data_IF_289535474890
#
_entry.id   IF_289535474890
#
_cell.length_a   1.000
_cell.length_b   1.000
_cell.length_c   1.000
_cell.angle_alpha   90.00
_cell.angle_beta   90.00
_cell.angle_gamma   90.00
#
_symmetry.space_group_name_H-M   'P 1'
#
loop_
_entity.id
_entity.type
_entity.pdbx_description
1 polymer ?
#
# COMPACT_ATOMS: atom_id res chain seq x y z
N UNK A 1 -12.71 -17.11 1.85
CA UNK A 1 -11.27 -17.46 1.61
C UNK A 1 -10.49 -16.57 3.33
N UNK A 2 -10.87 -15.58 3.84
CA UNK A 2 -10.03 -15.29 5.30
C UNK A 2 -10.28 -16.31 6.47
N UNK A 3 -11.70 -17.56 6.08
CA UNK A 3 -11.63 -18.65 7.37
C UNK A 3 -10.54 -19.50 7.11
N UNK A 4 -10.35 -19.64 5.63
CA UNK A 4 -9.63 -20.61 5.07
C UNK A 4 -8.24 -20.37 5.26
N UNK A 5 -7.77 -19.25 5.39
CA UNK A 5 -6.60 -18.62 5.98
C UNK A 5 -5.87 -18.72 7.70
N UNK A 6 -7.57 -18.38 7.93
CA UNK A 6 -7.34 -18.85 9.46
C UNK A 6 -7.23 -20.40 9.72
N UNK A 7 -8.07 -21.03 9.49
CA UNK A 7 -7.73 -22.44 9.56
C UNK A 7 -6.66 -23.50 8.92
N UNK A 8 -6.02 -22.62 7.92
CA UNK A 8 -4.87 -22.82 7.58
C UNK A 8 -3.18 -22.91 8.54
N UNK A 9 -3.32 -21.55 8.97
CA UNK A 9 -2.44 -21.40 10.10
C UNK A 9 -2.84 -21.81 11.32
N UNK A 10 -3.80 -22.28 12.23
CA UNK A 10 -4.62 -23.17 12.80
C UNK A 10 -3.87 -24.65 13.03
N UNK A 11 -4.14 -24.98 11.43
CA UNK A 11 -3.74 -26.35 11.31
C UNK A 11 -2.15 -27.27 11.14
N UNK A 12 -1.61 -25.51 10.43
CA UNK A 12 -0.34 -25.53 10.81
C UNK A 12 0.29 -25.32 12.06
N UNK A 13 0.09 -24.58 13.00
CA UNK A 13 -0.03 -24.92 14.96
C UNK A 13 0.20 -26.08 15.36
N UNK A 14 -1.02 -27.16 14.72
CA UNK A 14 -1.38 -28.36 14.71
C UNK A 14 -0.24 -29.14 14.74
N UNK A 15 -0.12 -29.32 13.34
CA UNK A 15 1.03 -30.07 12.74
C UNK A 15 2.16 -30.11 13.39
N UNK A 16 2.83 -28.36 13.78
CA UNK A 16 3.94 -28.52 14.87
C UNK A 16 3.52 -29.10 15.99
N UNK A 17 2.62 -29.02 16.82
CA UNK A 17 2.19 -29.96 17.80
C UNK A 17 2.42 -31.65 17.67
N UNK A 18 2.28 -31.72 16.55
CA UNK A 18 1.96 -33.36 16.33
C UNK A 18 3.22 -33.43 16.10
N UNK A 19 3.93 -32.85 15.61
CA UNK A 19 5.04 -33.12 15.25
C UNK A 19 6.85 -33.11 15.89
N UNK A 20 5.93 -32.12 17.25
CA UNK A 20 6.79 -31.92 18.58
C UNK A 20 6.83 -33.08 19.53
N UNK A 21 5.90 -34.39 19.19
CA UNK A 21 5.86 -35.59 20.09
C UNK A 21 6.60 -36.49 19.53
N UNK A 22 7.11 -36.50 18.41
CA UNK A 22 8.22 -37.52 18.09
C UNK A 22 9.87 -36.70 17.74
N UNK A 23 9.81 -35.23 17.09
CA UNK A 23 10.62 -34.70 16.97
C UNK A 23 11.27 -33.39 18.07
N UNK A 24 11.50 -33.69 19.18
CA UNK A 24 11.90 -32.27 20.11
C UNK A 24 12.10 -30.91 19.59
N UNK A 25 12.95 -31.19 18.14
CA UNK A 25 13.80 -30.14 17.75
C UNK A 25 12.13 -29.38 16.59
N UNK A 26 11.24 -30.01 16.81
CA UNK A 26 10.41 -29.38 16.08
C UNK A 26 9.44 -28.00 16.55
N UNK A 27 9.78 -28.00 17.85
CA UNK A 27 9.70 -27.01 18.88
C UNK A 27 9.55 -25.48 18.51
N UNK A 28 11.04 -25.80 17.77
CA UNK A 28 11.51 -24.53 17.39
C UNK A 28 10.46 -23.64 16.30
N UNK A 29 9.78 -24.88 15.53
CA UNK A 29 8.61 -24.33 14.44
C UNK A 29 7.60 -23.29 15.49
N UNK A 30 7.38 -23.32 16.72
CA UNK A 30 6.20 -22.58 17.24
C UNK A 30 6.60 -20.81 17.04
N UNK A 31 8.23 -20.86 17.25
CA UNK A 31 8.61 -19.54 17.37
C UNK A 31 8.14 -18.79 15.75
N UNK A 32 7.75 -19.10 14.67
CA UNK A 32 8.13 -18.74 13.38
C UNK A 32 6.28 -18.90 13.30
N UNK A 33 5.30 -20.17 13.72
CA UNK A 33 3.81 -20.19 13.34
C UNK A 33 3.09 -19.53 14.20
N UNK A 34 3.70 -19.13 16.02
CA UNK A 34 2.78 -18.84 16.76
C UNK A 34 2.61 -17.20 16.33
N UNK A 35 4.17 -16.35 15.70
CA UNK A 35 3.72 -14.78 16.00
C UNK A 35 3.26 -14.60 14.24
N UNK A 36 3.06 -15.33 13.47
CA UNK A 36 2.18 -15.62 12.14
C UNK A 36 0.59 -15.77 12.76
N UNK A 37 0.40 -16.65 13.02
CA UNK A 37 -0.64 -16.79 13.34
C UNK A 37 -1.54 -16.17 14.00
N UNK A 38 -0.47 -14.93 15.41
CA UNK A 38 -1.50 -13.78 16.24
C UNK A 38 -1.43 -12.71 15.06
N UNK A 39 -0.70 -12.54 14.25
CA UNK A 39 -1.12 -11.64 13.48
C UNK A 39 -2.02 -11.65 12.46
N UNK A 40 -2.34 -12.91 12.07
CA UNK A 40 -3.50 -13.57 10.99
C UNK A 40 -4.84 -13.31 12.30
N UNK A 41 -4.70 -13.69 13.45
CA UNK A 41 -5.84 -13.04 14.29
C UNK A 41 -5.55 -11.95 14.45
N UNK A 42 -5.22 -11.19 14.59
CA UNK A 42 -5.29 -9.67 14.72
C UNK A 42 -5.90 -8.83 12.95
N UNK A 43 -5.03 -9.10 12.23
CA UNK A 43 -5.65 -8.56 10.86
C UNK A 43 -7.14 -9.20 10.64
N UNK A 44 -7.28 -10.24 11.55
CA UNK A 44 -8.98 -10.63 10.93
C UNK A 44 -9.84 -9.97 11.64
N UNK A 45 -9.68 -9.35 12.79
CA UNK A 45 -10.73 -8.29 13.85
C UNK A 45 -10.36 -7.02 13.81
N UNK A 46 -8.70 -6.61 13.42
CA UNK A 46 -9.60 -5.18 12.68
C UNK A 46 -10.39 -4.79 11.51
N UNK A 47 -10.80 -3.90 11.69
CA UNK A 47 -11.85 -3.32 10.85
C UNK A 47 -11.65 -2.06 9.74
N UNK A 48 -10.30 -1.53 10.34
CA UNK A 48 -9.91 -0.50 9.19
C UNK A 48 -9.45 -0.79 7.69
N UNK A 49 -9.00 -1.27 7.74
CA UNK A 49 -8.45 -2.31 6.30
C UNK A 49 -8.68 -3.31 5.93
N UNK A 50 -9.88 -3.61 4.98
CA UNK A 50 -10.57 -4.08 4.49
C UNK A 50 -9.56 -5.44 3.52
N UNK A 51 -8.25 -4.82 2.76
CA UNK A 51 -7.75 -6.10 2.15
C UNK A 51 -6.93 -7.06 3.67
N UNK A 52 -6.68 -6.64 3.99
CA UNK A 52 -6.12 -6.77 5.62
C UNK A 52 -6.81 -8.48 6.20
N UNK A 53 -8.37 -7.45 6.58
CA UNK A 53 -9.45 -8.41 6.88
C UNK A 53 -9.32 -9.83 6.13
N UNK A 54 -9.71 -9.19 4.66
CA UNK A 54 -10.15 -10.70 3.50
C UNK A 54 -8.90 -11.09 3.38
N UNK A 55 -7.72 -11.21 3.07
CA UNK A 55 -6.37 -11.41 3.21
C UNK A 55 -5.26 -11.38 4.29
N UNK A 56 -5.81 -11.99 5.60
CA UNK A 56 -4.68 -11.79 6.74
C UNK A 56 -3.02 -12.53 6.35
N UNK A 57 -2.49 -11.59 6.99
CA UNK A 57 -0.78 -11.61 6.53
C UNK A 57 -0.80 -11.36 4.71
N UNK A 58 -1.17 -11.92 3.97
CA UNK A 58 -0.88 -11.80 2.85
C UNK A 58 -1.17 -10.48 2.40
N UNK A 59 -2.30 -9.73 2.67
CA UNK A 59 -2.47 -8.36 2.90
C UNK A 59 -1.41 -7.39 2.63
N UNK A 60 -0.55 -7.76 3.70
CA UNK A 60 1.04 -7.10 3.82
C UNK A 60 1.95 -6.82 2.55
N UNK A 61 2.03 -7.74 1.90
CA UNK A 61 2.51 -7.94 0.77
C UNK A 61 2.02 -6.87 0.17
N UNK A 62 0.72 -6.10 -0.40
CA UNK A 62 0.17 -4.96 -0.76
C UNK A 62 0.67 -3.93 -0.45
N UNK A 63 1.15 -3.29 0.80
CA UNK A 63 1.60 -2.59 1.70
C UNK A 63 2.92 -2.41 1.76
N UNK A 64 3.82 -3.25 1.85
CA UNK A 64 4.96 -3.11 1.46
C UNK A 64 5.49 -3.00 -0.05
N UNK A 65 4.55 -3.41 -0.78
CA UNK A 65 5.31 -2.77 -2.39
C UNK A 65 4.40 -1.72 -2.57
N UNK A 66 3.28 -0.75 -2.12
CA UNK A 66 2.99 0.32 -2.03
C UNK A 66 4.46 1.51 -1.30
N UNK A 67 5.02 0.79 -0.46
CA UNK A 67 6.15 1.63 -0.05
C UNK A 67 7.53 1.17 -0.62
N UNK A 68 7.66 0.27 -1.35
CA UNK A 68 8.69 0.05 -2.04
C UNK A 68 8.67 1.01 -3.85
N UNK A 69 7.36 1.01 -3.87
CA UNK A 69 7.19 1.98 -5.64
C UNK A 69 7.85 3.42 -5.78
N UNK A 70 7.50 4.17 -4.20
CA UNK A 70 8.08 5.10 -5.09
C UNK A 70 9.24 5.74 -5.25
N UNK A 71 10.53 4.58 -5.13
CA UNK A 71 11.58 4.26 -5.33
C UNK A 71 11.67 3.60 -6.17
N UNK A 72 11.28 2.69 -6.96
CA UNK A 72 11.21 2.09 -8.02
C UNK A 72 11.01 2.41 -9.33
N UNK A 73 9.28 3.37 -8.99
CA UNK A 73 9.02 4.32 -9.41
C UNK A 73 10.19 5.72 -10.24
N UNK A 74 10.99 5.97 -9.40
CA UNK A 74 11.71 7.29 -9.43
C UNK A 74 13.04 7.22 -10.21
N UNK A 75 13.90 5.75 -9.88
CA UNK A 75 14.67 5.12 -10.27
C UNK A 75 14.94 4.65 -11.32
N UNK A 76 13.98 3.61 -11.85
CA UNK A 76 14.06 2.92 -13.09
C UNK A 76 13.07 3.13 -14.06
N UNK A 77 11.45 4.09 -13.81
CA UNK A 77 11.12 4.42 -14.85
C UNK A 77 10.42 6.14 -14.95
N UNK A 78 10.77 6.87 -14.18
CA UNK A 78 10.02 8.53 -13.96
C UNK A 78 8.94 8.56 -15.18
N UNK A 79 8.44 8.41 -14.81
CA UNK A 79 6.75 9.64 -15.50
C UNK A 79 5.48 9.55 -14.38
N UNK A 80 5.31 10.53 -13.95
CA UNK A 80 4.43 9.63 -12.88
C UNK A 80 2.98 10.70 -13.09
N UNK A 81 3.17 11.68 -14.28
CA UNK A 81 2.26 12.59 -15.24
C UNK A 81 1.58 11.55 -16.05
N UNK A 82 2.38 10.56 -16.35
CA UNK A 82 2.08 9.70 -18.05
C UNK A 82 0.82 8.28 -16.96
N UNK A 83 -0.88 8.96 -17.23
CA UNK A 83 -1.33 7.79 -17.03
C UNK A 83 -3.21 8.18 -18.04
N UNK A 84 -3.12 6.97 -18.36
CA UNK A 84 -4.92 7.65 -18.69
C UNK A 84 -5.80 6.33 -18.17
N UNK A 85 -7.02 7.26 -18.26
CA UNK A 85 -7.74 8.71 -18.22
C UNK A 85 -7.10 9.50 -17.20
N UNK A 86 -6.53 9.10 -16.12
CA UNK A 86 -6.03 10.18 -15.28
C UNK A 86 -5.05 9.37 -15.02
N UNK A 87 -3.42 10.46 -14.54
CA UNK A 87 -2.48 10.52 -13.97
C UNK A 87 -2.63 10.07 -12.64
N UNK A 88 -0.91 9.11 -12.37
CA UNK A 88 -0.52 8.95 -10.83
C UNK A 88 -1.30 10.25 -9.91
N UNK A 89 -0.81 11.24 -10.43
CA UNK A 89 -0.75 12.53 -9.81
C UNK A 89 -2.14 13.27 -9.49
N UNK A 90 -2.71 13.23 -10.38
CA UNK A 90 -4.41 13.48 -10.12
C UNK A 90 -5.02 12.38 -9.01
N UNK A 91 -4.79 11.25 -8.93
CA UNK A 91 -4.99 10.27 -8.70
C UNK A 91 -5.14 10.44 -6.69
N UNK A 92 -3.49 10.68 -6.85
CA UNK A 92 -2.96 11.21 -5.18
C UNK A 92 -4.11 11.59 -4.52
N UNK A 93 -4.29 13.36 -5.46
CA UNK A 93 -4.42 14.33 -5.15
C UNK A 93 -6.02 14.15 -4.63
N UNK A 94 -6.54 13.61 -5.47
CA UNK A 94 -8.21 13.54 -4.88
C UNK A 94 -7.87 12.36 -3.74
N UNK A 95 -7.47 11.44 -3.90
CA UNK A 95 -7.24 10.53 -2.65
C UNK A 95 -7.17 11.41 -1.29
N UNK A 96 -6.01 12.55 -1.68
CA UNK A 96 -5.49 13.20 -0.21
C UNK A 96 -6.90 13.95 0.33
N UNK A 97 -7.71 14.78 -0.65
CA UNK A 97 -8.76 15.22 -0.48
C UNK A 97 -9.43 14.88 0.00
N UNK A 98 -9.76 13.49 -0.33
CA UNK A 98 -11.09 12.78 0.02
C UNK A 98 -10.48 12.64 1.32
N UNK A 99 -9.75 12.29 1.58
CA UNK A 99 -8.65 11.84 3.13
C UNK A 99 -8.67 12.88 4.37
N UNK A 100 -9.04 14.18 3.77
CA UNK A 100 -8.79 15.34 4.72
C UNK A 100 -7.22 15.53 5.17
N UNK A 101 -6.66 14.98 4.56
CA UNK A 101 -4.64 14.84 4.77
C UNK A 101 -4.08 16.28 3.75
N UNK A 102 -3.12 16.84 4.34
CA UNK A 102 -2.60 17.83 3.34
C UNK A 102 -2.62 17.52 2.04
N UNK A 103 -3.15 18.25 1.46
CA UNK A 103 -2.63 18.47 -0.52
C UNK A 103 -2.37 19.14 -0.92
N UNK A 104 -1.29 19.92 0.16
CA UNK A 104 -0.60 21.12 -0.32
C UNK A 104 1.03 20.40 -0.96
N UNK A 105 1.09 20.52 -2.04
CA UNK A 105 2.61 20.30 -2.27
C UNK A 105 3.71 21.16 -2.49
N UNK A 106 4.73 21.50 -2.44
CA UNK A 106 6.05 21.94 -2.57
C UNK A 106 6.35 23.03 -4.07
N UNK A 107 6.36 24.05 -3.98
CA UNK A 107 6.79 24.52 -5.31
C UNK A 107 7.53 24.07 -6.32
N UNK A 108 7.28 24.32 -7.57
CA UNK A 108 8.18 23.45 -8.79
C UNK A 108 6.80 22.44 -9.36
N UNK A 109 6.98 22.37 -10.51
CA UNK A 109 6.33 21.54 -11.40
C UNK A 109 7.65 20.11 -12.36
N UNK A 110 6.77 19.37 -12.18
CA UNK A 110 7.20 18.00 -12.78
C UNK A 110 7.22 17.66 -14.19
N UNK A 111 6.23 18.96 -14.69
CA UNK A 111 5.73 18.56 -16.02
C UNK A 111 6.75 19.29 -17.19
N UNK A 112 7.11 18.95 -18.00
CA UNK A 112 7.79 19.53 -19.18
C UNK A 112 7.10 20.90 -19.91
N UNK A 113 7.60 21.99 -19.08
CA UNK A 113 7.62 23.29 -19.79
C UNK A 113 7.47 23.58 -21.27
N UNK A 114 8.39 23.06 -21.65
CA UNK A 114 9.27 22.91 -22.86
C UNK A 114 8.15 22.11 -23.70
N UNK A 115 7.15 21.23 -23.54
CA UNK A 115 6.39 20.22 -24.84
C UNK A 115 5.51 20.80 -25.40
N UNK A 116 5.24 20.28 -26.62
CA UNK A 116 4.23 21.12 -27.82
C UNK A 116 2.93 20.39 -26.86
N UNK A 117 2.48 21.79 -26.53
CA UNK A 117 0.42 21.39 -26.25
C UNK A 117 1.07 22.27 -24.47
N UNK A 118 1.93 22.35 -23.98
CA UNK A 118 2.10 23.36 -22.80
C UNK A 118 1.70 24.01 -22.72
N UNK A 119 0.51 24.65 -22.05
CA UNK A 119 -0.19 25.82 -21.68
C UNK A 119 0.31 26.28 -20.40
N UNK A 120 0.80 27.78 -20.28
CA UNK A 120 0.64 28.45 -18.69
C UNK A 120 -0.26 30.12 -19.19
N UNK A 121 -0.70 29.89 -17.85
CA UNK A 121 -1.47 31.82 -17.64
C UNK A 121 -0.29 32.55 -16.82
N UNK A 122 -0.13 33.54 -17.19
CA UNK A 122 0.24 34.48 -16.56
C UNK A 122 -0.59 35.69 -15.80
N UNK A 123 -0.05 35.82 -14.28
CA UNK A 123 -1.47 37.02 -13.75
C UNK A 123 -1.13 38.22 -14.57
N UNK A 124 -2.37 38.73 -14.50
CA UNK A 124 -2.24 40.01 -15.17
C UNK A 124 -1.73 41.61 -14.06
N UNK A 125 -1.39 41.90 -14.58
CA UNK A 125 -1.09 43.00 -14.45
C UNK A 125 -1.38 44.17 -14.55
N UNK A 126 -2.46 44.10 -15.13
CA UNK A 126 -3.59 45.30 -15.44
C UNK A 126 -5.20 44.52 -14.87
N UNK A 127 -5.18 44.61 -13.58
CA UNK A 127 -6.50 44.28 -13.04
C UNK A 127 -7.78 45.32 -13.70
N UNK A 128 -8.48 44.68 -13.92
CA UNK A 128 -10.10 45.43 -14.64
C UNK A 128 -10.55 44.68 -13.07
N UNK A 129 -11.51 45.54 -12.92
CA UNK A 129 -12.79 45.83 -11.64
C UNK A 129 -14.00 45.24 -12.45
N UNK A 130 -14.55 44.38 -11.71
CA UNK A 130 -15.70 43.17 -12.36
C UNK A 130 -16.74 43.56 -11.44
#
# INVERSE_FOLDING_TARGET
MRYLILLTFLGLNLLVWLASQTLPDARWGFALTVPLALMALRDFFQTEHTILRNFPVLGHMRYLAETIRPGVQQYFIENESEGRPFSKEERSLVYQRAKGVLDTKPFGTQRDVYEVGYEWVNHSMAPVHV
#
